data_IF_990340186825
#
_entry.id   IF_990340186825
#
_cell.length_a   1.000
_cell.length_b   1.000
_cell.length_c   1.000
_cell.angle_alpha   90.00
_cell.angle_beta   90.00
_cell.angle_gamma   90.00
#
_symmetry.space_group_name_H-M   'P 1'
#
loop_
_entity.id
_entity.type
_entity.pdbx_description
1 polymer ?
#
# COMPACT_ATOMS: atom_id res chain seq x y z
N UNK A 1 8.00 4.58 17.63
CA UNK A 1 7.10 3.01 18.22
C UNK A 1 6.74 2.17 17.38
N UNK A 2 6.99 1.18 16.88
CA UNK A 2 6.94 0.16 16.01
C UNK A 2 4.61 -0.03 16.17
N UNK A 3 3.97 -0.18 15.22
CA UNK A 3 2.75 -0.51 15.31
C UNK A 3 2.06 -1.10 13.61
N UNK A 4 0.99 -1.63 13.73
CA UNK A 4 0.54 -2.19 12.84
C UNK A 4 -1.06 -2.53 13.41
N UNK A 5 -1.90 -2.37 12.30
CA UNK A 5 -3.45 -2.25 12.19
C UNK A 5 -3.54 -2.64 11.08
N UNK A 6 -4.49 -3.34 10.89
CA UNK A 6 -5.74 -4.28 9.99
C UNK A 6 -6.92 -3.74 9.97
N UNK A 7 -7.68 -3.15 9.09
CA UNK A 7 -8.75 -2.71 8.41
C UNK A 7 -9.42 -3.74 7.30
N UNK A 8 -10.94 -3.97 6.99
CA UNK A 8 -11.43 -4.35 5.84
C UNK A 8 -12.41 -3.28 5.94
N UNK A 9 -12.47 -2.93 4.03
CA UNK A 9 -13.14 -1.92 3.36
C UNK A 9 -14.18 -2.82 3.40
N UNK A 10 -15.68 -1.94 3.18
CA UNK A 10 -16.78 -2.59 2.66
C UNK A 10 -16.88 -2.72 1.36
N UNK A 11 -17.73 -3.66 0.42
CA UNK A 11 -17.78 -3.78 -1.15
C UNK A 11 -18.25 -2.96 -1.71
N UNK A 12 -18.65 -1.59 -1.13
CA UNK A 12 -18.76 -0.39 -1.85
C UNK A 12 -17.40 0.39 -1.48
N UNK A 13 -16.68 0.23 -1.01
CA UNK A 13 -15.63 1.50 -0.40
C UNK A 13 -14.47 0.59 -1.05
N UNK A 14 -13.85 -0.04 -1.36
CA UNK A 14 -13.59 -1.01 -2.01
C UNK A 14 -13.61 -0.72 -3.90
N UNK A 15 -15.17 -0.89 -4.03
CA UNK A 15 -15.34 -0.42 -5.67
C UNK A 15 -15.11 0.95 -6.11
N UNK A 16 -15.52 2.03 -5.40
CA UNK A 16 -14.97 3.31 -5.28
C UNK A 16 -13.47 3.19 -5.46
N UNK A 17 -12.87 2.83 -4.61
CA UNK A 17 -10.97 2.74 -4.66
C UNK A 17 -10.59 2.25 -5.87
N UNK A 18 -11.17 1.31 -6.36
CA UNK A 18 -10.68 0.56 -7.44
C UNK A 18 -10.79 1.46 -8.74
N UNK A 19 -12.14 1.91 -8.87
CA UNK A 19 -12.66 2.99 -10.02
C UNK A 19 -11.50 4.32 -10.53
N UNK A 20 -11.61 4.89 -9.32
CA UNK A 20 -10.62 6.06 -8.83
C UNK A 20 -8.99 6.01 -9.14
N UNK A 21 -8.44 4.48 -8.64
CA UNK A 21 -7.39 4.01 -9.06
C UNK A 21 -7.18 3.87 -10.36
N UNK A 22 -7.79 3.11 -10.86
CA UNK A 22 -8.02 3.11 -12.26
C UNK A 22 -7.98 3.88 -13.45
N UNK A 23 -8.69 4.43 -13.18
CA UNK A 23 -9.08 5.62 -14.01
C UNK A 23 -8.15 6.74 -14.09
N UNK A 24 -7.11 7.31 -13.04
CA UNK A 24 -5.82 7.93 -12.97
C UNK A 24 -4.86 6.98 -13.83
N UNK A 25 -4.70 5.71 -13.32
CA UNK A 25 -4.07 4.79 -14.39
C UNK A 25 -4.17 4.92 -16.29
N UNK A 26 -5.39 4.71 -16.33
CA UNK A 26 -5.84 5.20 -17.52
C UNK A 26 -5.63 6.45 -18.07
N UNK A 27 -5.89 7.76 -17.23
CA UNK A 27 -5.90 8.81 -18.04
C UNK A 27 -4.80 9.69 -17.71
N UNK A 28 -3.98 9.01 -17.28
CA UNK A 28 -2.82 10.20 -16.88
C UNK A 28 -1.28 9.57 -17.29
N UNK A 29 -0.50 9.95 -17.46
CA UNK A 29 0.66 9.91 -17.58
C UNK A 29 1.64 9.93 -16.17
N UNK A 30 1.19 8.81 -15.54
CA UNK A 30 2.52 8.10 -14.30
C UNK A 30 3.60 8.01 -14.86
N UNK A 31 4.51 8.73 -13.54
CA UNK A 31 6.00 8.02 -13.57
C UNK A 31 6.32 6.47 -13.34
N UNK A 32 6.13 5.63 -14.27
CA UNK A 32 6.28 4.35 -14.27
C UNK A 32 7.88 3.79 -13.81
N UNK A 33 8.19 3.34 -12.50
CA UNK A 33 9.63 2.95 -12.32
C UNK A 33 10.01 1.88 -13.72
N UNK A 34 11.41 1.99 -14.09
CA UNK A 34 11.74 0.96 -14.70
C UNK A 34 11.74 -0.17 -13.81
N UNK A 35 11.38 -1.53 -14.27
CA UNK A 35 12.02 -2.95 -13.58
C UNK A 35 13.58 -2.66 -13.53
N UNK A 36 13.87 -2.53 -12.47
CA UNK A 36 15.65 -2.95 -12.47
C UNK A 36 15.84 -4.08 -12.45
N UNK A 37 16.40 -4.63 -13.49
CA UNK A 37 16.54 -6.63 -13.49
C UNK A 37 18.13 -6.35 -12.79
N UNK A 38 18.80 -5.46 -12.11
CA UNK A 38 20.28 -6.09 -11.04
C UNK A 38 20.27 -5.67 -9.48
N UNK A 39 19.09 -5.26 -9.77
CA UNK A 39 18.43 -5.23 -7.95
C UNK A 39 16.89 -5.82 -8.22
N UNK A 40 16.20 -5.83 -9.20
CA UNK A 40 14.81 -6.23 -8.95
C UNK A 40 14.38 -7.37 -8.04
N UNK A 41 13.76 -7.13 -7.05
CA UNK A 41 12.64 -7.55 -5.95
C UNK A 41 11.75 -7.20 -6.83
N UNK A 42 11.35 -6.67 -7.67
CA UNK A 42 9.92 -6.21 -8.30
C UNK A 42 9.73 -6.48 -9.97
N UNK A 43 9.52 -7.30 -10.33
CA UNK A 43 9.34 -7.53 -11.87
C UNK A 43 8.10 -7.40 -12.27
N UNK A 44 7.15 -6.25 -11.19
CA UNK A 44 5.78 -5.86 -10.94
C UNK A 44 5.65 -4.31 -11.67
N UNK A 45 5.01 -3.62 -12.36
CA UNK A 45 5.25 -1.98 -12.38
C UNK A 45 4.48 -1.42 -11.39
N UNK A 46 5.24 -0.72 -11.32
CA UNK A 46 4.57 0.44 -10.08
C UNK A 46 4.34 1.65 -10.98
N UNK A 47 3.00 2.55 -10.55
CA UNK A 47 2.34 3.68 -11.18
C UNK A 47 2.27 4.42 -10.03
N UNK A 48 3.06 5.81 -10.27
CA UNK A 48 3.28 6.60 -9.03
C UNK A 48 2.52 7.86 -9.31
N UNK A 49 1.68 8.18 -8.32
CA UNK A 49 0.74 9.30 -8.17
C UNK A 49 1.26 10.80 -7.47
N UNK A 50 2.46 10.80 -7.33
CA UNK A 50 3.04 11.97 -6.74
C UNK A 50 3.43 13.30 -7.36
N UNK A 51 3.21 13.06 -8.60
CA UNK A 51 2.28 14.00 -9.69
C UNK A 51 1.21 14.98 -9.27
N UNK A 52 1.41 16.23 -9.49
CA UNK A 52 -0.28 16.75 -8.86
C UNK A 52 -1.71 16.12 -9.52
N UNK A 53 -1.01 16.16 -11.29
CA UNK A 53 -2.11 15.55 -12.17
C UNK A 53 -2.17 14.07 -11.38
N UNK A 54 -2.02 13.33 -10.48
CA UNK A 54 -2.44 12.00 -10.48
C UNK A 54 -2.93 11.93 -9.41
N UNK A 55 -2.66 12.76 -8.30
CA UNK A 55 -3.45 12.72 -6.94
C UNK A 55 -4.49 13.24 -7.13
N UNK A 56 -4.73 14.03 -7.98
CA UNK A 56 -6.37 14.77 -8.09
C UNK A 56 -7.11 13.96 -8.45
N UNK A 57 -6.84 12.68 -8.97
CA UNK A 57 -7.66 11.88 -9.56
C UNK A 57 -8.37 10.65 -8.49
N UNK A 58 -7.48 10.65 -7.11
CA UNK A 58 -7.69 10.13 -6.15
C UNK A 58 -8.38 10.35 -4.73
N UNK A 59 -9.75 11.62 -4.91
CA UNK A 59 -10.38 12.71 -3.90
C UNK A 59 -10.84 11.53 -2.66
N UNK A 60 -11.47 10.62 -3.09
CA UNK A 60 -12.31 9.82 -2.27
C UNK A 60 -11.00 8.47 -1.66
N UNK A 61 -10.67 8.04 -2.51
CA UNK A 61 -9.56 7.54 -2.54
C UNK A 61 -8.65 7.84 -1.02
N UNK A 62 -8.37 8.98 -1.14
CA UNK A 62 -7.29 9.74 -0.18
C UNK A 62 -8.20 10.23 1.11
N UNK A 63 -9.43 9.92 1.26
CA UNK A 63 -10.06 10.42 2.05
C UNK A 63 -10.63 9.36 2.75
N UNK A 64 -11.35 8.21 1.98
CA UNK A 64 -11.60 7.18 2.66
C UNK A 64 -10.52 6.67 3.18
N UNK A 65 -8.58 6.86 3.08
CA UNK A 65 -7.91 6.02 3.97
C UNK A 65 -7.29 6.44 4.79
N UNK A 66 -7.12 8.28 4.36
CA UNK A 66 -6.85 9.02 5.49
C UNK A 66 -7.82 9.23 6.69
N UNK A 67 -9.10 8.71 6.43
CA UNK A 67 -9.99 8.97 7.74
C UNK A 67 -9.67 7.69 8.59
N UNK A 68 -9.47 6.05 7.91
CA UNK A 68 -9.55 4.86 8.50
C UNK A 68 -7.59 5.11 9.40
N UNK A 69 -6.47 6.06 8.83
CA UNK A 69 -5.53 6.22 9.18
C UNK A 69 -5.90 7.18 10.58
N UNK A 70 -6.41 8.63 10.49
CA UNK A 70 -6.94 8.62 11.67
C UNK A 70 -7.43 8.31 12.36
N UNK A 71 -8.78 7.36 12.51
CA UNK A 71 -9.40 6.41 13.27
C UNK A 71 -8.29 5.34 14.16
N UNK A 72 -7.42 4.95 12.85
CA UNK A 72 -6.91 3.80 13.82
C UNK A 72 -5.64 4.18 14.60
N UNK A 73 -4.95 5.77 14.34
CA UNK A 73 -3.83 6.15 15.07
C UNK A 73 -4.92 7.39 16.02
N UNK A 74 -5.83 7.18 16.09
CA UNK A 74 -6.39 8.68 17.42
C UNK A 74 -5.96 9.76 16.80
N UNK A 75 -5.92 10.48 15.91
CA UNK A 75 -5.45 11.54 14.99
C UNK A 75 -6.47 12.54 14.31
N UNK A 76 -6.53 13.61 14.53
CA UNK A 76 -7.26 14.52 13.51
C UNK A 76 -6.79 14.77 12.60
N UNK A 77 -7.98 14.84 11.45
CA UNK A 77 -8.15 14.98 10.24
C UNK A 77 -6.81 15.53 9.77
N UNK A 78 -6.82 17.03 10.47
CA UNK A 78 -5.48 17.94 10.11
C UNK A 78 -4.51 17.84 10.41
N UNK A 79 -4.38 16.92 11.51
CA UNK A 79 -2.87 16.44 11.63
C UNK A 79 -2.07 15.44 10.83
N UNK A 80 -2.98 14.79 9.69
CA UNK A 80 -2.66 13.80 8.64
C UNK A 80 -2.57 14.65 7.20
N UNK A 81 -0.76 14.36 6.47
CA UNK A 81 -1.21 14.51 5.42
C UNK A 81 -0.59 13.54 4.52
N UNK A 82 -0.90 13.38 3.49
CA UNK A 82 -0.65 12.47 2.41
C UNK A 82 0.81 13.44 1.86
N UNK A 83 2.07 12.28 1.99
CA UNK A 83 3.33 12.33 1.32
C UNK A 83 3.47 11.30 -0.25
N UNK A 84 2.99 10.50 -0.19
CA UNK A 84 3.20 9.78 -1.79
C UNK A 84 2.14 8.49 -2.01
N UNK A 85 1.97 8.44 -3.20
CA UNK A 85 0.80 6.94 -3.20
C UNK A 85 1.70 6.51 -4.71
N UNK A 86 1.28 5.56 -4.70
CA UNK A 86 1.42 4.53 -6.20
C UNK A 86 0.76 3.41 -6.29
N UNK A 87 0.10 2.51 -7.18
CA UNK A 87 0.04 1.76 -7.25
C UNK A 87 0.75 0.80 -8.14
N UNK A 88 0.51 -1.06 -7.91
CA UNK A 88 1.65 -2.10 -8.12
C UNK A 88 0.14 -2.85 -8.56
N UNK A 89 0.14 -3.36 -9.84
CA UNK A 89 0.19 -4.17 -10.53
C UNK A 89 1.23 -5.77 -10.77
N UNK A 90 0.68 -6.43 -9.52
CA UNK A 90 1.86 -7.56 -9.36
C UNK A 90 1.61 -8.97 -10.21
N UNK A 91 2.80 -9.16 -10.77
CA UNK A 91 2.82 -10.02 -11.67
C UNK A 91 3.48 -11.52 -11.04
N UNK A 92 2.95 -12.89 -11.79
CA UNK A 92 3.97 -13.95 -11.14
C UNK A 92 5.26 -13.61 -11.48
N UNK A 93 5.90 -14.41 -9.49
CA UNK A 93 6.96 -14.22 -9.39
C UNK A 93 7.60 -12.86 -8.94
N UNK A 94 6.49 -11.87 -8.82
CA UNK A 94 6.79 -11.00 -8.03
C UNK A 94 6.47 -10.61 -6.67
N UNK A 95 7.26 -10.07 -6.19
CA UNK A 95 7.17 -9.87 -4.51
C UNK A 95 8.35 -8.26 -3.72
N UNK A 96 8.51 -7.99 -2.69
CA UNK A 96 8.68 -7.24 -2.28
C UNK A 96 10.12 -7.63 -1.14
N UNK A 97 11.18 -7.36 -1.43
CA UNK A 97 12.06 -7.36 -0.54
C UNK A 97 11.88 -7.16 0.65
N UNK A 98 12.51 -7.46 1.78
CA UNK A 98 12.56 -6.55 3.69
C UNK A 98 13.19 -5.33 3.14
N UNK A 99 12.14 -4.22 3.60
CA UNK A 99 12.64 -3.17 3.37
C UNK A 99 11.84 -2.09 4.49
N UNK A 100 12.06 -1.14 4.58
CA UNK A 100 11.47 0.05 5.71
C UNK A 100 11.44 1.29 4.74
N UNK A 101 10.45 2.21 5.26
CA UNK A 101 10.80 3.59 4.73
C UNK A 101 11.61 4.69 5.30
N UNK A 102 12.52 4.92 4.86
CA UNK A 102 13.34 6.07 6.08
C UNK A 102 13.31 7.50 5.21
N UNK A 103 12.23 8.62 5.02
CA UNK A 103 12.32 9.33 4.46
C UNK A 103 11.53 10.09 5.67
N UNK A 104 12.35 11.09 6.34
CA UNK A 104 11.87 12.24 7.44
C UNK A 104 10.49 12.56 7.27
N UNK A 105 9.56 12.88 6.48
CA UNK A 105 8.68 13.33 6.11
C UNK A 105 7.11 12.44 6.28
N UNK A 106 7.90 11.17 6.32
CA UNK A 106 6.62 10.24 6.51
C UNK A 106 6.55 9.40 7.74
N UNK A 107 5.56 8.91 8.45
CA UNK A 107 5.97 7.96 9.93
C UNK A 107 4.85 7.22 9.92
N UNK A 108 3.98 7.36 8.64
CA UNK A 108 2.67 6.11 8.40
C UNK A 108 2.73 5.70 7.43
N UNK A 109 2.37 4.30 6.79
CA UNK A 109 2.16 3.56 5.74
C UNK A 109 1.07 2.72 5.76
N UNK A 110 0.51 2.97 4.36
CA UNK A 110 -0.22 1.99 4.45
C UNK A 110 -0.54 0.62 2.88
N UNK A 111 -0.94 -0.02 3.11
CA UNK A 111 -0.88 -0.79 1.77
C UNK A 111 -2.26 -1.81 1.83
N UNK A 112 -3.26 -1.02 0.63
CA UNK A 112 -4.67 -1.29 0.32
C UNK A 112 -4.61 -2.50 -0.09
N UNK A 113 -5.35 -3.38 -0.28
CA UNK A 113 -5.15 -4.67 -1.81
C UNK A 113 -6.46 -4.39 -2.08
N UNK A 114 -6.77 -3.63 -3.61
CA UNK A 114 -7.59 -3.90 -4.13
C UNK A 114 -7.73 -4.65 -4.94
N UNK A 115 -7.32 -6.02 -5.42
CA UNK A 115 -7.58 -7.36 -6.18
C UNK A 115 -6.62 -8.27 -5.48
N UNK A 116 -6.78 -9.83 -5.34
CA UNK A 116 -6.22 -10.54 -4.79
C UNK A 116 -6.85 -11.77 -5.18
N UNK A 117 -6.50 -12.42 -5.85
CA UNK A 117 -6.97 -13.30 -6.30
C UNK A 117 -7.16 -14.49 -5.26
N UNK A 118 -7.98 -15.15 -4.52
CA UNK A 118 -8.35 -16.37 -3.41
C UNK A 118 -6.96 -17.42 -3.94
N UNK A 119 -6.03 -17.62 -3.21
CA UNK A 119 -4.80 -18.75 -3.31
C UNK A 119 -5.51 -20.41 -3.57
N UNK A 120 -5.16 -21.09 -4.22
CA UNK A 120 -5.24 -22.49 -3.93
C UNK A 120 -4.22 -23.32 -3.06
N UNK A 121 -3.24 -22.30 -2.83
CA UNK A 121 -1.93 -22.60 -2.04
C UNK A 121 -1.58 -21.84 -1.29
N UNK A 122 -1.40 -22.42 0.19
CA UNK A 122 -1.86 -21.17 1.47
C UNK A 122 -0.40 -21.21 2.09
N UNK A 123 0.88 -21.36 1.41
CA UNK A 123 2.51 -21.43 2.21
C UNK A 123 2.96 -19.83 1.56
N UNK A 124 2.65 -19.04 2.00
CA UNK A 124 3.62 -17.79 2.06
C UNK A 124 3.62 -17.16 0.10
N UNK A 125 2.46 -17.72 0.28
CA UNK A 125 2.27 -16.74 -1.59
C UNK A 125 1.54 -16.06 -1.90
N UNK A 126 2.65 -14.66 -2.23
CA UNK A 126 2.29 -13.23 -1.97
C UNK A 126 1.79 -13.01 -0.33
N UNK A 127 1.99 -13.57 0.14
CA UNK A 127 1.72 -13.06 1.49
C UNK A 127 2.36 -12.41 2.00
N UNK A 128 2.11 -11.28 3.01
CA UNK A 128 2.79 -10.08 3.42
C UNK A 128 3.74 -10.23 4.96
N UNK A 129 4.57 -9.97 4.84
CA UNK A 129 5.02 -10.35 5.99
C UNK A 129 5.98 -8.81 6.91
N UNK A 130 5.95 -9.09 7.93
CA UNK A 130 6.68 -7.90 8.89
C UNK A 130 7.20 -8.30 10.05
N UNK A 131 8.37 -7.08 10.52
CA UNK A 131 8.51 -6.97 11.99
C UNK A 131 8.54 -6.36 13.01
N UNK A 132 7.90 -7.05 14.39
CA UNK A 132 7.31 -6.43 15.14
C UNK A 132 8.08 -6.79 16.50
N UNK A 133 8.21 -6.08 17.33
CA UNK A 133 9.01 -5.87 18.59
C UNK A 133 10.33 -7.38 18.63
N UNK A 134 10.85 -7.75 17.20
CA UNK A 134 11.68 -8.41 16.98
C UNK A 134 11.12 -9.75 16.33
N UNK A 135 10.12 -9.93 15.85
CA UNK A 135 8.89 -11.10 15.58
C UNK A 135 8.96 -11.11 14.39
N UNK A 136 8.66 -12.25 13.59
CA UNK A 136 7.96 -12.24 12.08
C UNK A 136 6.59 -12.38 12.31
N UNK A 137 5.96 -11.44 11.34
CA UNK A 137 4.77 -11.91 11.49
C UNK A 137 4.25 -11.95 10.07
N UNK A 138 3.31 -12.79 9.86
CA UNK A 138 2.64 -13.57 8.09
C UNK A 138 1.50 -12.71 8.36
N UNK A 139 0.85 -12.55 7.33
CA UNK A 139 -0.58 -11.97 6.74
C UNK A 139 -0.95 -12.54 5.37
N UNK A 140 -2.01 -13.03 4.86
CA UNK A 140 -2.00 -13.46 3.26
C UNK A 140 -3.39 -12.64 3.48
N UNK A 141 -3.31 -11.55 2.64
CA UNK A 141 -4.06 -10.47 2.20
C UNK A 141 -5.34 -11.19 1.46
N UNK A 142 -6.20 -10.16 2.01
CA UNK A 142 -7.88 -10.33 0.74
C UNK A 142 -7.81 -9.06 0.11
N UNK A 143 -9.13 -9.17 -0.85
CA UNK A 143 -9.35 -8.18 -1.36
C UNK A 143 -9.95 -6.94 -0.58
N UNK A 144 -9.53 -5.89 -0.26
CA UNK A 144 -10.18 -4.62 0.82
C UNK A 144 -9.64 -4.66 2.23
N UNK A 145 -8.66 -5.46 2.05
CA UNK A 145 -7.64 -5.45 3.51
C UNK A 145 -6.48 -3.98 2.99
N UNK A 146 -6.82 -3.39 4.29
CA UNK A 146 -5.49 -1.89 4.80
C UNK A 146 -4.83 -2.56 5.51
N UNK A 147 -3.34 -2.62 5.16
CA UNK A 147 -2.74 -2.79 6.79
C UNK A 147 -2.02 -0.93 6.36
N UNK A 148 -1.85 -1.05 8.29
CA UNK A 148 -1.62 0.66 8.65
C UNK A 148 -0.33 0.21 9.39
N UNK A 149 0.46 1.10 9.49
CA UNK A 149 1.92 0.65 10.36
C UNK A 149 2.98 1.95 9.84
N UNK A 150 3.91 1.42 10.66
CA UNK A 150 4.69 2.45 11.17
C UNK A 150 5.84 2.48 9.81
N UNK A 151 6.19 3.56 9.33
CA UNK A 151 7.66 3.63 8.64
C UNK A 151 8.76 2.77 8.63
N UNK A 152 9.14 2.95 9.93
CA UNK A 152 10.36 2.39 10.06
C UNK A 152 10.48 0.31 10.35
N UNK A 153 9.15 0.04 10.36
CA UNK A 153 9.17 -1.54 10.26
C UNK A 153 9.31 -1.87 9.25
N UNK A 154 10.34 -3.33 9.65
CA UNK A 154 10.27 -3.82 8.39
C UNK A 154 9.90 -4.63 7.67
N UNK A 155 9.28 -4.69 6.28
CA UNK A 155 8.22 -5.35 5.41
C UNK A 155 8.73 -5.94 4.15
N UNK A 156 7.71 -6.51 4.35
CA UNK A 156 7.72 -7.24 2.49
C UNK A 156 6.84 -7.95 2.22
N UNK A 157 6.78 -8.87 0.95
CA UNK A 157 6.20 -9.80 0.53
C UNK A 157 6.88 -11.25 -0.19
N UNK A 158 6.33 -12.11 -0.05
CA UNK A 158 6.49 -13.18 -0.98
C UNK A 158 6.31 -13.42 -1.87
N UNK A 159 6.92 -14.00 -3.13
CA UNK A 159 6.64 -13.83 -4.35
C UNK A 159 5.21 -14.71 -4.58
N UNK A 160 4.71 -14.30 -5.27
CA UNK A 160 3.40 -14.57 -5.97
C UNK A 160 3.42 -15.72 -7.43
N UNK A 161 2.84 -16.10 -7.00
CA UNK A 161 2.19 -17.58 -8.28
C UNK A 161 1.82 -16.95 -9.39
N UNK A 162 0.35 -15.96 -9.32
CA UNK A 162 -0.24 -15.63 -10.52
C UNK A 162 -0.22 -14.11 -10.87
N UNK A 163 -0.18 -13.82 -11.91
CA UNK A 163 -0.67 -12.09 -12.01
C UNK A 163 -2.18 -12.28 -11.17
N UNK A 164 -2.29 -10.77 -11.27
CA UNK A 164 -3.78 -10.12 -10.83
C UNK A 164 -3.44 -9.79 -9.38
N UNK A 165 -2.75 -9.10 -8.97
CA UNK A 165 -2.10 -8.61 -7.44
C UNK A 165 -2.58 -7.23 -7.67
N UNK A 166 -3.27 -6.40 -7.11
CA UNK A 166 -3.50 -5.12 -7.37
C UNK A 166 -3.52 -4.49 -5.95
N UNK A 167 -2.46 -3.38 -5.91
CA UNK A 167 -2.18 -2.44 -4.57
C UNK A 167 -2.09 -1.56 -4.94
N UNK A 168 -2.27 -0.92 -4.24
CA UNK A 168 -2.81 0.38 -3.53
C UNK A 168 -1.74 1.14 -1.94
N UNK A 169 -0.65 1.37 -2.30
CA UNK A 169 0.20 2.28 -1.18
C UNK A 169 0.43 3.47 -1.18
N UNK A 170 0.41 4.21 0.01
CA UNK A 170 0.61 5.55 0.64
C UNK A 170 1.35 5.87 1.87
N UNK A 171 2.02 6.54 1.50
CA UNK A 171 2.84 7.40 2.94
C UNK A 171 2.27 8.57 3.17
N UNK A 172 2.16 8.23 4.28
CA UNK A 172 1.34 9.73 5.61
C UNK A 172 2.32 10.36 6.53
N UNK A 173 2.40 11.58 6.49
CA UNK A 173 2.67 12.35 7.80
C UNK A 173 1.74 12.61 8.64
N UNK A 174 2.15 12.05 9.83
CA UNK A 174 1.25 12.45 10.85
C UNK A 174 2.09 13.67 11.92
N UNK A 175 1.43 14.88 12.11
CA UNK A 175 1.95 16.07 12.78
C UNK A 175 1.51 15.98 14.19
N UNK A 176 2.69 15.62 15.13
CA UNK A 176 2.26 15.61 16.36
C UNK A 176 2.03 16.81 16.65
N UNK A 177 0.49 17.31 17.13
CA UNK A 177 0.43 18.56 17.48
C UNK A 177 0.78 18.82 19.24
N UNK A 178 2.06 18.75 19.62
CA UNK A 178 1.90 19.39 21.44
C UNK A 178 1.24 20.19 21.73
#
# INVERSE_FOLDING_TARGET
MEYFYHYKLTPEKLDILKKEVNYAVENTQLFVDPIDDNISTQISPQYHFNDPDGIQYLPMTIQTIGDIVCDSRKVKEHALSLVSAWTVYGKKGGYHTVHKHSGQQQNVCTVTYLDVQPEEYPLRNGTFFFFIGGELKEMAPESGDIYIFSNNMYHGTYPQDRDHRHTLSMDWHENYIS
#
